data_IF_686439889419
#
_entry.id   IF_686439889419
#
_cell.length_a   1.000
_cell.length_b   1.000
_cell.length_c   1.000
_cell.angle_alpha   90.00
_cell.angle_beta   90.00
_cell.angle_gamma   90.00
#
_symmetry.space_group_name_H-M   'P 1'
#
loop_
_entity.id
_entity.type
_entity.pdbx_description
1 polymer ?
#
# COMPACT_ATOMS: atom_id res chain seq x y z
N UNK A 1 18.12 -7.06 15.42
CA UNK A 1 16.94 -5.80 15.15
C UNK A 1 16.76 -5.08 17.05
N UNK A 2 16.02 -6.22 17.72
CA UNK A 2 15.98 -6.17 19.39
C UNK A 2 17.15 -5.58 19.85
N UNK A 3 18.26 -6.17 20.28
CA UNK A 3 19.40 -5.87 20.84
C UNK A 3 20.20 -4.85 20.06
N UNK A 4 20.26 -4.79 19.01
CA UNK A 4 20.80 -3.56 18.66
C UNK A 4 20.55 -1.97 19.05
N UNK A 5 18.54 -1.98 18.73
CA UNK A 5 17.80 -1.02 19.43
C UNK A 5 18.36 -0.61 20.69
N UNK A 6 17.95 -1.88 21.66
CA UNK A 6 18.83 -1.40 23.07
C UNK A 6 20.20 -1.26 23.07
N UNK A 7 20.95 -1.45 22.59
CA UNK A 7 22.25 -1.21 22.31
C UNK A 7 22.12 0.56 21.74
N UNK A 8 21.48 0.99 21.22
CA UNK A 8 21.14 2.06 20.45
C UNK A 8 20.68 2.94 21.79
N UNK A 9 19.43 2.44 22.35
CA UNK A 9 18.54 2.99 23.25
C UNK A 9 19.39 3.57 24.45
N UNK A 10 20.13 2.46 24.92
CA UNK A 10 21.24 2.65 25.84
C UNK A 10 22.26 4.51 25.12
N UNK A 11 22.27 4.61 24.52
CA UNK A 11 23.79 5.25 24.02
C UNK A 11 22.72 6.43 24.62
N UNK A 12 21.33 6.62 23.44
CA UNK A 12 20.69 7.59 23.73
C UNK A 12 20.33 8.37 25.08
N UNK A 13 19.98 7.24 25.69
CA UNK A 13 19.88 7.54 27.29
C UNK A 13 20.85 8.27 28.11
N UNK A 14 21.88 7.83 27.55
CA UNK A 14 23.25 8.74 28.27
C UNK A 14 23.79 9.48 27.46
N UNK A 15 22.87 10.53 26.19
CA UNK A 15 22.99 11.74 26.29
C UNK A 15 24.05 11.68 24.52
N UNK A 16 24.01 10.33 24.12
CA UNK A 16 25.24 10.37 23.04
C UNK A 16 24.16 9.59 21.78
N UNK A 17 24.44 9.85 20.58
CA UNK A 17 24.84 9.31 19.66
C UNK A 17 25.72 8.88 19.20
N UNK A 18 25.13 7.72 18.31
CA UNK A 18 26.52 6.96 17.71
C UNK A 18 26.89 7.67 16.34
N UNK A 19 26.53 8.28 15.43
CA UNK A 19 26.12 8.47 14.17
C UNK A 19 27.25 7.84 13.15
N UNK A 20 27.84 6.64 13.28
CA UNK A 20 28.46 5.66 12.36
C UNK A 20 27.72 3.96 12.38
N UNK A 21 26.40 3.94 12.52
CA UNK A 21 25.94 3.18 12.37
C UNK A 21 25.78 1.84 11.19
N UNK A 22 27.11 0.90 11.07
CA UNK A 22 26.63 0.17 9.85
C UNK A 22 27.15 -1.02 10.06
N UNK A 23 26.48 -1.75 9.64
CA UNK A 23 26.83 -3.60 9.20
C UNK A 23 27.88 -4.08 9.78
N UNK A 24 29.09 -3.18 9.12
CA UNK A 24 30.23 -3.29 9.90
C UNK A 24 30.50 -3.60 11.01
N UNK A 25 29.64 -2.20 12.15
CA UNK A 25 30.09 -1.75 13.04
C UNK A 25 29.32 -3.00 14.30
N UNK A 26 28.96 -4.11 13.42
CA UNK A 26 28.14 -5.02 14.53
C UNK A 26 29.12 -6.03 14.42
N UNK A 27 28.89 -7.00 16.10
CA UNK A 27 29.60 -7.59 16.52
C UNK A 27 28.26 -8.86 16.58
N UNK A 28 28.25 -10.22 15.93
CA UNK A 28 27.46 -11.74 16.60
C UNK A 28 28.60 -12.57 16.90
N UNK A 29 28.13 -12.37 18.73
CA UNK A 29 28.83 -14.18 18.81
C UNK A 29 28.11 -15.41 18.39
N UNK A 30 28.84 -16.18 18.08
CA UNK A 30 28.20 -17.61 17.41
C UNK A 30 28.26 -18.34 18.11
N UNK A 31 28.56 -18.45 19.38
CA UNK A 31 27.86 -19.28 20.34
C UNK A 31 26.23 -18.89 20.97
N UNK A 32 26.42 -18.09 21.42
CA UNK A 32 25.31 -16.99 22.37
C UNK A 32 24.30 -16.36 21.65
N UNK A 33 24.63 -16.16 19.66
CA UNK A 33 24.34 -15.10 18.84
C UNK A 33 23.93 -13.74 19.50
N UNK A 34 24.04 -12.97 21.08
CA UNK A 34 24.66 -12.43 21.36
C UNK A 34 24.81 -10.65 20.59
N UNK A 35 24.37 -9.90 20.11
CA UNK A 35 24.96 -9.02 19.58
C UNK A 35 25.17 -7.81 19.95
N UNK A 36 26.18 -6.96 19.37
CA UNK A 36 26.89 -5.78 20.30
C UNK A 36 27.08 -4.85 19.17
N UNK A 37 26.65 -3.54 19.80
CA UNK A 37 27.47 -2.46 18.22
C UNK A 37 28.62 -1.96 19.31
N UNK A 38 29.56 -1.81 17.93
CA UNK A 38 30.93 -1.82 18.36
C UNK A 38 31.30 -0.35 17.71
N UNK A 39 32.40 -0.05 17.70
CA UNK A 39 33.06 1.38 17.92
C UNK A 39 32.69 2.39 18.12
N UNK A 40 32.54 3.25 19.04
CA UNK A 40 32.53 4.76 19.64
C UNK A 40 33.22 5.11 19.18
N UNK A 41 34.13 5.56 17.95
CA UNK A 41 35.47 6.44 17.94
C UNK A 41 34.79 7.94 17.31
N UNK A 42 33.56 7.87 16.52
CA UNK A 42 32.93 8.91 16.28
C UNK A 42 31.44 9.29 16.87
N UNK A 43 31.57 8.59 18.23
CA UNK A 43 30.14 9.07 19.06
C UNK A 43 30.23 10.75 19.54
N UNK A 44 28.93 11.13 19.14
CA UNK A 44 28.75 12.81 19.38
C UNK A 44 27.80 12.71 20.57
N UNK A 45 28.50 13.82 21.56
CA UNK A 45 27.15 14.49 22.30
C UNK A 45 26.06 14.79 21.40
N UNK A 46 25.09 14.59 22.58
CA UNK A 46 23.86 15.44 22.12
C UNK A 46 23.92 17.06 22.25
N UNK A 47 24.30 17.44 23.37
CA UNK A 47 24.51 19.03 23.86
C UNK A 47 26.45 19.18 23.04
N UNK A 48 26.25 20.65 22.76
CA UNK A 48 27.52 21.37 22.37
C UNK A 48 28.02 22.01 23.34
N UNK A 49 29.01 21.78 23.77
CA UNK A 49 29.68 22.64 24.83
C UNK A 49 30.17 23.91 24.80
N UNK A 50 29.82 24.28 23.50
CA UNK A 50 30.17 25.83 22.98
C UNK A 50 29.53 26.62 23.65
N UNK A 51 30.14 27.90 24.36
CA UNK A 51 29.63 28.84 24.91
C UNK A 51 28.36 29.87 24.28
N UNK A 52 28.16 29.84 23.07
CA UNK A 52 28.35 30.75 21.87
C UNK A 52 27.02 30.53 21.44
N UNK A 53 26.25 29.51 21.34
CA UNK A 53 24.67 28.57 21.22
C UNK A 53 23.66 28.99 22.02
N UNK A 54 23.11 30.36 22.13
CA UNK A 54 22.01 30.57 23.30
C UNK A 54 20.74 29.88 22.59
N UNK A 55 20.16 28.92 22.67
CA UNK A 55 18.50 28.90 23.14
C UNK A 55 18.62 27.47 23.41
N UNK A 56 17.72 26.57 24.71
CA UNK A 56 17.27 25.20 24.79
C UNK A 56 16.53 24.41 23.45
N UNK A 57 15.66 25.32 22.70
CA UNK A 57 15.09 24.49 21.51
C UNK A 57 16.50 24.56 20.50
N UNK A 58 17.51 24.94 20.18
CA UNK A 58 18.50 24.79 19.04
C UNK A 58 19.10 23.22 19.89
N UNK A 59 19.48 23.00 20.82
CA UNK A 59 19.95 21.47 21.38
C UNK A 59 19.12 20.68 21.23
N UNK A 60 17.73 20.85 21.67
CA UNK A 60 16.50 19.58 21.41
C UNK A 60 16.35 19.71 19.84
N UNK A 61 16.47 20.41 18.89
CA UNK A 61 16.51 20.30 17.66
C UNK A 61 17.67 19.14 17.37
N UNK A 62 19.31 19.30 17.76
CA UNK A 62 20.26 18.79 17.32
C UNK A 62 19.84 17.49 17.76
N UNK A 63 19.52 17.20 19.19
CA UNK A 63 19.27 15.64 19.83
C UNK A 63 18.63 15.28 19.11
N UNK A 64 17.46 15.56 18.43
CA UNK A 64 16.31 14.93 17.44
C UNK A 64 16.95 14.96 16.41
N UNK A 65 17.32 15.65 15.94
CA UNK A 65 18.06 14.84 14.16
C UNK A 65 19.46 14.27 14.59
N UNK A 66 19.89 13.72 15.88
CA UNK A 66 21.36 12.61 15.78
C UNK A 66 20.33 11.57 15.86
N UNK A 67 19.49 11.59 16.69
CA UNK A 67 18.83 10.12 17.09
C UNK A 67 18.41 9.75 16.17
N UNK A 68 17.34 10.77 14.90
CA UNK A 68 16.87 10.41 13.50
C UNK A 68 17.82 9.56 12.82
N UNK A 69 19.09 10.42 12.74
CA UNK A 69 20.21 9.73 11.95
C UNK A 69 20.51 8.69 12.36
N UNK A 70 20.86 8.46 13.69
CA UNK A 70 21.40 6.50 13.91
C UNK A 70 20.00 6.18 13.58
N UNK A 71 18.60 5.89 13.68
CA UNK A 71 17.76 5.32 13.62
C UNK A 71 16.72 5.47 11.50
N UNK A 72 17.46 6.21 11.32
CA UNK A 72 17.73 5.51 9.86
C UNK A 72 19.06 4.98 9.39
N UNK A 73 19.79 4.84 10.03
CA UNK A 73 21.05 3.87 9.43
C UNK A 73 20.75 2.40 10.41
N UNK A 74 20.03 2.13 11.54
CA UNK A 74 19.32 1.16 11.98
C UNK A 74 18.34 0.68 11.30
N UNK A 75 17.40 1.35 10.14
CA UNK A 75 16.06 1.54 9.03
C UNK A 75 17.45 0.78 7.77
N UNK A 76 18.13 1.20 7.21
CA UNK A 76 19.30 0.71 6.63
C UNK A 76 19.99 -0.52 6.40
N UNK A 77 20.23 -0.63 8.05
CA UNK A 77 21.12 -1.59 8.49
C UNK A 77 19.92 -3.04 8.42
N UNK A 78 18.41 -2.93 8.88
CA UNK A 78 17.58 -3.96 9.10
C UNK A 78 17.13 -4.17 7.58
N UNK A 79 16.81 -3.63 6.81
CA UNK A 79 16.97 -3.62 5.09
C UNK A 79 18.00 -4.74 4.70
N UNK A 80 18.99 -4.25 5.00
CA UNK A 80 20.29 -5.41 4.07
C UNK A 80 20.14 -6.48 4.83
N UNK A 81 19.71 -6.23 6.35
CA UNK A 81 19.92 -7.91 6.67
C UNK A 81 18.62 -8.67 6.29
N UNK A 82 17.50 -8.17 6.35
CA UNK A 82 16.44 -9.04 5.68
C UNK A 82 16.50 -9.31 4.04
N UNK A 83 16.66 -8.39 3.25
CA UNK A 83 16.62 -8.57 1.92
C UNK A 83 18.20 -8.09 1.11
N UNK A 84 18.66 -9.48 1.42
CA UNK A 84 20.39 -9.46 0.58
C UNK A 84 20.60 -9.15 -0.83
N UNK A 85 19.54 -8.62 -1.51
CA UNK A 85 19.88 -8.14 -2.51
C UNK A 85 20.76 -6.91 -2.54
N UNK A 86 19.52 -5.95 -1.31
CA UNK A 86 20.27 -4.64 -0.99
C UNK A 86 21.94 -4.49 -0.50
N UNK A 87 22.85 -5.68 -0.79
CA UNK A 87 24.07 -5.63 -0.59
C UNK A 87 24.62 -5.52 -1.82
N UNK A 88 23.77 -5.19 -2.94
CA UNK A 88 24.34 -5.25 -3.76
C UNK A 88 24.00 -3.70 -4.21
N UNK A 89 25.45 -2.61 -4.65
CA UNK A 89 25.38 -1.47 -4.48
C UNK A 89 24.28 -0.70 -6.07
N UNK A 90 24.22 -1.34 -7.01
CA UNK A 90 23.26 -0.94 -7.69
C UNK A 90 22.12 -0.52 -7.44
N UNK A 91 21.46 -1.93 -6.51
CA UNK A 91 19.92 -2.35 -6.06
C UNK A 91 20.12 -1.09 -5.42
N UNK A 92 20.91 -1.43 -4.63
CA UNK A 92 20.82 0.08 -2.93
C UNK A 92 20.89 0.92 -3.05
N UNK A 93 21.76 1.65 -4.28
CA UNK A 93 21.58 3.50 -5.05
C UNK A 93 19.72 3.23 -5.46
N UNK A 94 19.27 2.40 -6.32
CA UNK A 94 17.75 2.49 -6.63
C UNK A 94 17.06 2.72 -5.43
N UNK A 95 17.23 1.80 -4.36
CA UNK A 95 16.82 1.61 -3.28
C UNK A 95 16.85 3.61 -2.34
N UNK A 96 18.25 3.97 -2.37
CA UNK A 96 18.39 5.11 -1.66
C UNK A 96 17.65 6.41 -2.52
N UNK A 97 17.73 5.93 -3.74
CA UNK A 97 17.03 7.06 -4.75
C UNK A 97 15.65 7.33 -4.57
N UNK A 98 15.00 5.89 -4.19
CA UNK A 98 13.66 6.01 -4.19
C UNK A 98 12.73 6.68 -2.58
N UNK A 99 14.04 6.74 -1.89
CA UNK A 99 14.01 7.70 -0.37
C UNK A 99 14.28 9.10 -0.95
N UNK A 100 15.18 9.05 -1.32
CA UNK A 100 15.89 11.01 -1.75
C UNK A 100 14.87 11.68 -2.29
N UNK A 101 13.74 10.86 -3.25
CA UNK A 101 12.97 11.70 -4.09
C UNK A 101 11.76 11.46 -3.37
N UNK A 102 11.49 11.61 -1.89
CA UNK A 102 10.67 11.81 -1.34
C UNK A 102 9.80 10.81 -1.21
N UNK A 103 9.95 9.93 -2.03
CA UNK A 103 8.28 9.20 -1.92
C UNK A 103 7.68 8.46 -0.44
N UNK A 104 6.82 7.90 0.10
CA UNK A 104 6.85 7.75 1.09
C UNK A 104 7.15 6.23 1.45
N UNK A 105 8.23 5.81 2.52
CA UNK A 105 9.09 4.37 2.85
C UNK A 105 7.90 3.22 2.96
N UNK A 106 6.33 3.40 3.21
CA UNK A 106 5.54 2.92 3.40
C UNK A 106 5.13 1.97 2.18
N UNK A 107 5.16 2.42 0.85
CA UNK A 107 5.05 2.17 -0.41
C UNK A 107 6.59 1.06 -0.70
N UNK A 108 7.92 0.65 0.21
CA UNK A 108 8.55 0.11 -0.28
C UNK A 108 8.52 -1.17 -0.47
N UNK A 109 7.54 -2.15 0.02
CA UNK A 109 6.78 -3.49 -0.67
C UNK A 109 6.95 -3.21 -1.73
N UNK A 110 5.36 -2.42 -2.13
CA UNK A 110 5.47 -2.63 -3.99
C UNK A 110 6.55 -1.96 -4.47
N UNK A 111 7.15 -1.42 -4.15
CA UNK A 111 8.41 -0.79 -4.79
C UNK A 111 9.66 -1.66 -5.12
N UNK A 112 10.21 -2.73 -3.93
CA UNK A 112 11.02 -3.61 -4.37
C UNK A 112 10.75 -5.06 -4.79
N UNK A 113 9.34 -5.54 -4.31
CA UNK A 113 8.24 -6.53 -5.12
C UNK A 113 8.90 -6.98 -6.71
N UNK A 114 9.04 -5.54 -7.66
CA UNK A 114 9.02 -4.95 -8.91
C UNK A 114 10.71 -5.34 -9.00
N UNK A 115 11.27 -5.10 -8.42
CA UNK A 115 12.95 -5.28 -8.67
C UNK A 115 13.29 -6.18 -8.17
N UNK A 116 12.94 -7.32 -7.26
CA UNK A 116 13.91 -8.61 -6.38
C UNK A 116 12.55 -9.63 -6.88
N UNK A 117 11.06 -9.84 -7.38
CA UNK A 117 10.36 -10.45 -7.73
C UNK A 117 10.73 -11.24 -9.06
N UNK A 118 11.78 -10.50 -9.98
CA UNK A 118 12.30 -11.35 -11.30
C UNK A 118 12.42 -12.59 -11.78
N UNK A 119 13.24 -13.00 -10.71
CA UNK A 119 14.25 -14.43 -10.92
C UNK A 119 13.68 -15.52 -10.15
N UNK A 120 13.03 -15.58 -8.84
CA UNK A 120 13.02 -16.70 -8.02
C UNK A 120 11.39 -17.58 -7.78
N UNK A 121 11.93 -18.90 -8.09
CA UNK A 121 10.84 -19.87 -8.33
C UNK A 121 10.35 -20.06 -7.01
N UNK A 122 11.06 -19.95 -5.54
CA UNK A 122 10.51 -19.87 -4.17
C UNK A 122 9.96 -18.80 -3.74
N UNK A 123 10.26 -17.63 -4.22
CA UNK A 123 9.88 -16.04 -3.76
C UNK A 123 11.20 -15.56 -3.02
N UNK A 124 10.84 -14.80 -2.05
CA UNK A 124 12.10 -14.01 -1.52
C UNK A 124 11.91 -13.97 0.15
N UNK A 125 12.51 -14.86 0.59
CA UNK A 125 12.36 -14.95 1.82
C UNK A 125 12.81 -13.96 3.13
N UNK A 126 13.23 -12.83 2.64
CA UNK A 126 13.25 -11.38 3.34
C UNK A 126 11.90 -11.36 3.16
N UNK A 127 11.22 -10.81 1.59
CA UNK A 127 9.81 -10.20 1.26
C UNK A 127 8.78 -11.06 2.58
N UNK A 128 8.91 -12.13 2.53
CA UNK A 128 8.33 -12.90 2.93
C UNK A 128 8.56 -12.88 5.10
N UNK A 129 9.32 -12.57 5.37
CA UNK A 129 9.85 -12.13 6.90
C UNK A 129 9.01 -10.65 7.31
N UNK A 130 9.43 -9.83 6.47
CA UNK A 130 8.66 -8.48 6.34
C UNK A 130 7.07 -8.65 6.57
N UNK A 131 6.45 -9.11 5.44
CA UNK A 131 5.07 -9.86 5.30
C UNK A 131 4.28 -10.44 6.69
N UNK A 132 4.96 -11.06 7.40
CA UNK A 132 4.85 -11.68 8.64
C UNK A 132 4.06 -11.20 9.57
N UNK A 133 3.07 -11.21 10.09
CA UNK A 133 2.18 -10.78 11.79
C UNK A 133 1.86 -9.57 10.86
N UNK A 134 0.58 -9.40 9.84
CA UNK A 134 0.51 -8.74 8.95
C UNK A 134 1.43 -7.60 8.17
N UNK A 135 2.20 -7.98 7.66
CA UNK A 135 3.30 -6.90 7.70
C UNK A 135 3.67 -5.90 8.80
N UNK A 136 3.95 -6.39 9.94
CA UNK A 136 4.62 -5.51 10.95
C UNK A 136 5.98 -5.08 10.79
N UNK A 137 6.44 -6.03 10.16
CA UNK A 137 8.36 -5.68 9.36
C UNK A 137 8.36 -4.56 8.84
N UNK A 138 7.42 -4.80 7.98
CA UNK A 138 7.36 -3.41 6.78
C UNK A 138 6.88 -1.70 7.51
N UNK A 139 6.29 -2.18 8.67
CA UNK A 139 5.46 -1.13 8.97
C UNK A 139 6.79 -0.66 9.83
N UNK A 140 7.53 -1.47 10.62
CA UNK A 140 8.59 -0.50 11.60
C UNK A 140 9.68 -0.13 10.53
N UNK A 141 9.72 -1.16 9.46
CA UNK A 141 11.39 -0.44 8.41
C UNK A 141 10.59 1.16 7.60
N UNK A 142 9.22 1.37 7.46
CA UNK A 142 8.78 2.50 6.93
C UNK A 142 9.05 3.47 7.76
N UNK A 143 8.78 3.05 9.46
CA UNK A 143 9.01 3.63 10.20
C UNK A 143 10.10 4.64 10.62
N UNK A 144 11.78 3.42 10.87
CA UNK A 144 12.78 3.24 11.00
C UNK A 144 13.56 4.34 9.25
N UNK A 145 12.90 4.56 8.66
CA UNK A 145 13.20 5.16 7.04
C UNK A 145 12.71 6.10 6.71
N UNK A 146 11.69 7.06 7.22
CA UNK A 146 10.43 7.84 7.70
C UNK A 146 11.94 9.42 6.88
N UNK A 147 11.00 9.62 5.84
CA UNK A 147 11.60 10.83 4.66
C UNK A 147 12.34 11.91 5.98
N UNK A 148 11.29 12.83 7.03
CA UNK A 148 11.25 13.64 7.66
C UNK A 148 11.56 12.89 9.25
N UNK A 149 12.78 13.08 9.91
CA UNK A 149 13.25 13.29 11.15
C UNK A 149 12.50 13.52 12.18
N UNK A 150 11.58 14.34 12.44
CA UNK A 150 10.55 14.36 13.31
C UNK A 150 9.49 13.22 13.34
N UNK A 151 9.26 12.77 11.93
CA UNK A 151 8.35 11.55 11.85
C UNK A 151 8.98 10.20 11.92
N UNK A 152 10.16 10.32 12.42
CA UNK A 152 11.26 9.00 12.61
C UNK A 152 10.67 8.67 13.90
N UNK A 153 10.68 7.35 14.09
CA UNK A 153 10.62 6.70 14.96
C UNK A 153 11.29 6.56 16.15
N UNK A 154 11.43 6.43 17.55
CA UNK A 154 12.31 7.01 18.42
C UNK A 154 12.93 5.28 18.89
N UNK A 155 14.02 4.92 19.68
CA UNK A 155 14.34 3.92 19.97
C UNK A 155 13.70 3.28 20.56
N UNK A 156 12.75 3.82 21.93
CA UNK A 156 11.77 3.25 22.77
C UNK A 156 10.78 2.86 21.91
N UNK A 157 10.55 4.05 21.27
CA UNK A 157 9.04 3.71 20.48
C UNK A 157 9.63 2.08 19.48
N UNK A 158 10.45 1.80 19.09
CA UNK A 158 10.66 0.91 18.24
C UNK A 158 10.56 -0.29 18.94
N UNK A 159 11.26 -0.40 20.21
CA UNK A 159 11.49 -1.49 21.10
C UNK A 159 10.02 -2.50 21.24
N UNK A 160 9.19 -1.18 21.31
CA UNK A 160 7.11 -1.42 21.81
C UNK A 160 7.00 -1.97 20.43
N UNK A 161 7.46 -2.17 19.23
CA UNK A 161 6.90 -2.21 18.02
C UNK A 161 6.62 -3.77 17.79
N UNK A 162 5.28 -3.90 17.21
CA UNK A 162 4.63 -5.76 17.39
C UNK A 162 5.78 -6.92 16.62
N UNK A 163 6.47 -5.77 15.64
CA UNK A 163 7.29 -6.41 15.11
C UNK A 163 8.63 -7.34 15.92
N UNK A 164 8.90 -6.43 17.00
CA UNK A 164 9.99 -6.66 17.93
C UNK A 164 9.44 -7.60 19.24
N UNK A 165 8.62 -6.65 19.40
CA UNK A 165 7.58 -7.71 20.76
C UNK A 165 6.89 -9.04 20.29
N UNK A 166 7.69 -10.12 20.48
CA UNK A 166 7.08 -11.27 20.71
C UNK A 166 5.89 -11.87 20.83
N UNK A 167 4.95 -12.78 20.72
CA UNK A 167 3.64 -12.94 20.79
C UNK A 167 3.56 -13.05 22.67
N UNK A 168 4.64 -12.60 23.14
CA UNK A 168 4.53 -12.80 24.83
C UNK A 168 4.00 -11.54 25.30
N UNK A 169 4.68 -10.09 24.68
CA UNK A 169 4.33 -8.94 24.95
C UNK A 169 3.38 -8.32 24.15
N UNK A 170 2.22 -8.64 25.06
CA UNK A 170 0.83 -7.82 24.34
C UNK A 170 0.45 -6.29 24.73
N UNK A 171 1.55 -5.48 23.48
CA UNK A 171 1.49 -4.04 23.50
C UNK A 171 -0.33 -3.67 23.21
N UNK A 172 -0.62 -3.35 23.64
CA UNK A 172 -2.22 -2.86 23.07
C UNK A 172 -1.91 -2.12 21.71
N UNK A 173 -1.97 -3.08 20.46
CA UNK A 173 -1.84 -1.93 19.44
C UNK A 173 -2.49 -0.84 18.88
N UNK A 174 -1.67 0.28 18.20
CA UNK A 174 -2.50 1.08 17.85
C UNK A 174 -3.86 0.93 16.91
N UNK A 175 -4.18 2.35 16.61
CA UNK A 175 -5.67 2.01 15.61
C UNK A 175 -4.33 1.87 14.09
N UNK A 176 -3.68 2.62 14.17
CA UNK A 176 -2.53 2.66 13.10
C UNK A 176 -1.91 1.53 12.53
N UNK A 177 -1.73 0.97 13.21
CA UNK A 177 -1.18 -0.69 13.71
C UNK A 177 -1.96 -1.64 12.78
N UNK A 178 -3.49 -1.36 13.56
CA UNK A 178 -3.98 -2.31 13.20
C UNK A 178 -4.67 -2.00 11.43
N UNK A 179 -4.90 -0.69 11.27
CA UNK A 179 -5.20 -0.24 10.01
C UNK A 179 -4.05 -0.70 8.87
N UNK A 180 -3.05 -0.75 9.18
CA UNK A 180 -1.62 -1.06 8.70
C UNK A 180 -1.86 -2.73 8.34
N UNK A 181 -2.62 -3.30 9.07
CA UNK A 181 -2.63 -4.75 9.41
C UNK A 181 -3.70 -5.14 8.27
N UNK A 182 -4.73 -4.25 8.14
CA UNK A 182 -5.91 -4.68 7.80
C UNK A 182 -5.40 -4.80 6.09
N UNK A 183 -4.98 -3.89 5.68
CA UNK A 183 -4.11 -3.62 4.76
C UNK A 183 -3.60 -4.28 4.30
N UNK A 184 -1.97 -4.78 4.22
CA UNK A 184 -1.49 -5.43 4.25
C UNK A 184 -1.85 -6.96 3.96
N UNK A 185 -3.20 -7.08 5.02
CA UNK A 185 -3.57 -8.81 4.62
C UNK A 185 -5.11 -8.53 3.38
N UNK A 186 -5.21 -7.52 3.17
CA UNK A 186 -5.83 -7.50 2.25
C UNK A 186 -5.08 -7.53 0.69
N UNK A 187 -4.22 -7.21 0.72
CA UNK A 187 -3.12 -7.30 -0.34
C UNK A 187 -2.48 -8.78 -0.36
N UNK A 188 -2.32 -8.82 0.39
CA UNK A 188 -1.67 -10.30 0.65
C UNK A 188 -2.97 -10.54 0.24
N UNK A 189 -4.25 -11.17 0.70
CA UNK A 189 -5.36 -12.79 0.11
C UNK A 189 -5.36 -11.88 -1.81
N UNK A 190 -5.19 -10.67 -1.86
CA UNK A 190 -5.48 -10.24 -3.65
C UNK A 190 -4.20 -11.13 -4.28
N UNK A 191 -3.37 -11.08 -4.31
CA UNK A 191 -1.82 -11.28 -4.32
C UNK A 191 -1.62 -13.02 -4.32
N UNK A 192 -2.91 -14.14 -3.84
CA UNK A 192 -2.78 -15.08 -3.43
C UNK A 192 -3.53 -15.94 -4.44
N UNK A 193 -3.84 -14.99 -5.81
CA UNK A 193 -4.75 -15.84 -6.65
C UNK A 193 -5.86 -16.59 -7.02
N UNK A 194 -5.87 -17.62 -5.91
CA UNK A 194 -6.85 -18.57 -5.70
C UNK A 194 -8.06 -18.16 -4.99
N UNK A 195 -8.83 -17.71 -5.47
CA UNK A 195 -10.04 -17.33 -5.09
C UNK A 195 -11.26 -18.32 -4.73
N UNK A 196 -11.44 -18.39 -3.66
CA UNK A 196 -12.67 -19.22 -3.40
C UNK A 196 -13.84 -18.56 -2.68
N UNK A 197 -14.87 -18.88 -2.67
CA UNK A 197 -15.92 -18.01 -1.88
C UNK A 197 -15.50 -17.30 -0.09
N UNK A 198 -14.71 -18.54 0.67
CA UNK A 198 -14.30 -17.98 1.81
C UNK A 198 -13.28 -16.37 1.18
N UNK A 199 -12.51 -16.91 1.03
CA UNK A 199 -11.55 -15.67 0.81
C UNK A 199 -12.05 -14.43 0.50
N UNK A 200 -13.03 -14.33 -0.74
CA UNK A 200 -13.59 -13.40 -1.23
C UNK A 200 -14.15 -12.86 -0.40
N UNK A 201 -15.31 -13.23 0.24
CA UNK A 201 -16.02 -12.52 2.15
C UNK A 201 -14.67 -12.28 2.94
N UNK A 202 -13.73 -12.50 3.49
CA UNK A 202 -12.61 -12.17 3.79
C UNK A 202 -12.29 -11.40 3.59
N UNK A 203 -11.95 -10.76 2.35
CA UNK A 203 -11.68 -9.74 1.80
C UNK A 203 -12.67 -8.46 1.70
N UNK A 204 -13.69 -8.81 1.51
CA UNK A 204 -15.04 -8.27 1.75
C UNK A 204 -15.07 -7.47 2.94
N UNK A 205 -14.85 -8.44 3.90
CA UNK A 205 -15.26 -7.87 5.54
C UNK A 205 -13.88 -6.91 5.89
N UNK A 206 -12.43 -7.45 5.46
CA UNK A 206 -11.27 -6.26 5.52
C UNK A 206 -11.21 -4.85 5.09
N UNK A 207 -12.20 -5.12 3.79
CA UNK A 207 -12.43 -3.71 2.64
C UNK A 207 -13.01 -2.62 3.99
N UNK A 208 -14.83 -3.10 4.62
CA UNK A 208 -15.33 -2.90 5.66
C UNK A 208 -15.06 -2.15 6.36
N UNK A 209 -13.97 -3.18 7.35
CA UNK A 209 -13.25 -2.64 8.61
C UNK A 209 -12.21 -1.69 8.25
N UNK A 210 -11.54 -1.54 6.97
CA UNK A 210 -10.44 -0.80 6.75
C UNK A 210 -11.53 0.90 6.70
N UNK A 211 -12.52 0.99 5.65
CA UNK A 211 -13.45 1.82 5.74
C UNK A 211 -14.05 2.55 6.91
N UNK A 212 -14.41 1.76 7.91
CA UNK A 212 -14.42 2.63 9.50
C UNK A 212 -13.62 2.79 9.94
N UNK A 213 -12.35 2.27 9.68
CA UNK A 213 -10.88 2.85 10.40
C UNK A 213 -10.46 3.84 9.69
N UNK A 214 -11.00 4.40 8.37
CA UNK A 214 -10.27 5.75 7.55
C UNK A 214 -9.74 6.96 8.10
N UNK A 215 -8.58 6.74 8.48
CA UNK A 215 -7.38 7.69 8.84
C UNK A 215 -8.36 9.29 8.50
N UNK A 216 -8.78 9.53 7.19
CA UNK A 216 -8.86 10.07 5.90
C UNK A 216 -10.22 10.76 5.94
N UNK A 217 -11.33 10.83 6.73
CA UNK A 217 -12.63 10.57 6.47
C UNK A 217 -12.76 12.38 5.68
N UNK A 218 -12.11 13.28 6.02
CA UNK A 218 -12.04 14.27 5.06
C UNK A 218 -11.53 14.57 3.49
N UNK A 219 -12.72 15.01 2.79
CA UNK A 219 -11.68 15.51 1.44
C UNK A 219 -10.91 16.69 1.50
N UNK A 220 -10.73 17.53 2.02
CA UNK A 220 -8.98 18.21 2.07
C UNK A 220 -8.29 17.31 2.32
N UNK A 221 -8.04 16.14 3.12
CA UNK A 221 -6.91 14.77 3.49
C UNK A 221 -7.05 14.15 1.99
N UNK A 222 -7.62 14.17 1.30
CA UNK A 222 -7.39 13.15 -0.09
C UNK A 222 -6.92 13.96 -0.80
N UNK A 223 -6.68 15.62 -0.79
CA UNK A 223 -6.18 16.14 -1.95
C UNK A 223 -4.31 16.03 -1.67
N UNK A 224 -3.81 15.56 -1.04
CA UNK A 224 -2.21 15.71 -0.01
C UNK A 224 -2.01 14.60 -0.50
N UNK A 225 -2.90 13.09 -0.44
CA UNK A 225 -2.26 12.07 -0.69
C UNK A 225 -3.23 11.32 -1.90
N UNK A 226 -4.34 11.53 -2.29
CA UNK A 226 -4.84 10.61 -4.15
C UNK A 226 -3.94 11.01 -5.06
N UNK A 227 -3.10 11.83 -5.25
CA UNK A 227 -2.34 12.63 -6.52
C UNK A 227 -1.10 11.21 -6.68
N UNK A 228 -1.19 11.00 -7.80
CA UNK A 228 -0.03 10.13 -8.02
C UNK A 228 -0.18 8.56 -9.04
N UNK A 229 0.66 7.62 -8.93
CA UNK A 229 0.23 6.73 -9.92
C UNK A 229 -0.41 5.73 -8.97
N UNK A 230 -1.64 4.62 -9.39
CA UNK A 230 -1.79 3.91 -8.83
C UNK A 230 -2.43 2.33 -9.54
N UNK A 231 -1.78 1.14 -9.13
CA UNK A 231 -1.73 0.33 -9.59
C UNK A 231 -3.57 -0.88 -9.19
N UNK A 232 -4.24 -1.30 -9.79
CA UNK A 232 -5.50 -1.89 -10.03
C UNK A 232 -4.87 -3.15 -9.13
N UNK A 233 -5.19 -3.65 -7.68
CA UNK A 233 -5.14 -5.35 -7.48
C UNK A 233 -6.41 -5.69 -7.74
N UNK A 234 -7.44 -5.50 -6.84
CA UNK A 234 -8.84 -6.04 -6.83
C UNK A 234 -9.57 -5.15 -7.25
N UNK A 235 -10.80 -6.29 -7.35
CA UNK A 235 -12.38 -5.58 -7.45
C UNK A 235 -13.24 -6.22 -6.80
N UNK A 236 -14.09 -6.11 -5.85
CA UNK A 236 -15.59 -6.80 -5.22
C UNK A 236 -16.44 -7.19 -6.59
N UNK A 237 -16.18 -6.13 -7.68
CA UNK A 237 -17.51 -6.89 -8.77
C UNK A 237 -16.99 -8.56 -9.46
N UNK A 238 -17.71 -8.17 -10.17
CA UNK A 238 -17.52 -9.28 -11.25
C UNK A 238 -16.14 -9.50 -11.86
N UNK A 239 -15.55 -10.77 -11.17
CA UNK A 239 -14.28 -11.16 -12.04
C UNK A 239 -14.33 -11.97 -12.95
N UNK A 240 -13.82 -12.22 -13.84
CA UNK A 240 -13.22 -13.38 -14.74
C UNK A 240 -12.41 -14.51 -13.81
N UNK A 241 -12.61 -15.21 -13.24
CA UNK A 241 -11.69 -16.11 -12.86
C UNK A 241 -10.95 -16.81 -13.86
N UNK A 242 -10.28 -18.09 -13.80
CA UNK A 242 -10.17 -19.43 -14.37
C UNK A 242 -11.41 -19.78 -15.33
N UNK A 243 -11.77 -19.18 -16.57
CA UNK A 243 -12.55 -19.45 -16.74
C UNK A 243 -12.41 -20.86 -18.14
N UNK A 244 -13.29 -21.53 -18.43
CA UNK A 244 -13.00 -22.23 -19.75
C UNK A 244 -13.67 -21.44 -21.03
N UNK A 245 -13.49 -20.52 -20.50
CA UNK A 245 -13.90 -19.82 -22.03
C UNK A 245 -12.54 -19.32 -22.88
N UNK A 246 -12.85 -19.95 -24.44
CA UNK A 246 -12.32 -19.41 -25.18
C UNK A 246 -12.09 -18.17 -26.12
N UNK A 247 -11.98 -17.21 -25.84
CA UNK A 247 -12.20 -15.91 -26.33
C UNK A 247 -11.45 -15.80 -28.16
N UNK A 248 -12.37 -15.05 -28.89
CA UNK A 248 -11.94 -15.26 -30.20
C UNK A 248 -10.46 -14.58 -30.78
N UNK A 249 -9.80 -13.82 -29.93
CA UNK A 249 -8.31 -12.83 -29.96
C UNK A 249 -7.71 -13.21 -28.53
N UNK A 250 -6.90 -13.70 -28.30
CA UNK A 250 -6.71 -13.70 -26.66
C UNK A 250 -5.63 -12.60 -26.09
N UNK A 251 -6.29 -12.53 -24.93
CA UNK A 251 -5.56 -10.81 -24.30
C UNK A 251 -5.10 -11.30 -22.80
N UNK A 252 -3.96 -11.14 -22.80
CA UNK A 252 -3.73 -10.85 -21.73
C UNK A 252 -3.54 -9.55 -20.82
N UNK A 253 -3.96 -9.75 -19.88
CA UNK A 253 -4.01 -7.82 -19.49
C UNK A 253 -2.50 -7.87 -18.64
N UNK A 254 -2.08 -6.69 -18.89
CA UNK A 254 -0.69 -6.39 -18.08
C UNK A 254 -1.14 -5.51 -16.38
N UNK A 255 -0.13 -4.94 -16.54
CA UNK A 255 -0.77 -3.87 -15.26
C UNK A 255 -1.79 -2.61 -15.58
N UNK A 256 -2.74 -2.40 -15.12
CA UNK A 256 -4.28 -1.47 -14.83
C UNK A 256 -3.98 -0.45 -14.15
N UNK A 257 -3.46 0.90 -14.53
CA UNK A 257 -2.72 1.76 -13.58
C UNK A 257 -3.97 2.89 -13.63
N UNK A 258 -4.59 3.65 -12.39
CA UNK A 258 -4.93 4.81 -12.38
C UNK A 258 -4.13 6.01 -12.18
N UNK A 259 -3.43 7.01 -13.18
CA UNK A 259 -2.83 7.97 -12.72
C UNK A 259 -3.71 9.62 -12.26
N UNK A 260 -3.52 9.83 -10.78
CA UNK A 260 -4.17 10.81 -10.79
C UNK A 260 -3.33 12.32 -10.66
N UNK A 261 -3.93 13.14 -10.93
CA UNK A 261 -3.20 14.66 -10.82
C UNK A 261 -3.96 15.54 -11.07
N UNK A 262 -2.98 16.63 -9.86
CA UNK A 262 -3.92 17.63 -9.60
C UNK A 262 -3.88 19.20 -10.35
N UNK A 263 -5.21 19.54 -11.11
CA UNK A 263 -5.25 20.39 -11.83
C UNK A 263 -4.84 22.10 -11.64
N UNK A 264 -5.04 22.38 -10.29
CA UNK A 264 -4.13 22.99 -9.45
C UNK A 264 -4.17 23.15 -8.34
N UNK A 265 -3.17 23.76 -7.28
CA UNK A 265 -3.06 23.76 -6.19
C UNK A 265 -4.35 24.26 -5.19
N UNK A 266 -4.96 24.94 -5.53
CA UNK A 266 -6.49 25.73 -5.03
C UNK A 266 -7.42 24.97 -5.45
N UNK A 267 -7.68 24.06 -6.40
CA UNK A 267 -8.67 23.65 -6.77
C UNK A 267 -9.09 22.47 -6.34
N UNK A 268 -10.35 21.65 -6.19
CA UNK A 268 -10.86 20.29 -5.59
C UNK A 268 -10.84 19.07 -7.26
N UNK A 269 -10.53 20.04 -8.51
CA UNK A 269 -10.63 19.23 -9.47
C UNK A 269 -9.03 18.44 -9.82
N UNK A 270 -9.81 17.10 -10.03
CA UNK A 270 -8.73 15.91 -10.29
C UNK A 270 -8.60 15.49 -11.57
N UNK A 271 -7.58 15.33 -12.50
CA UNK A 271 -7.38 14.27 -13.55
C UNK A 271 -7.19 13.32 -13.34
N UNK A 272 -7.84 12.17 -13.51
CA UNK A 272 -8.17 11.01 -13.33
C UNK A 272 -7.43 10.24 -15.23
N UNK A 273 -6.64 9.15 -14.96
CA UNK A 273 -6.11 9.02 -16.14
C UNK A 273 -5.96 7.85 -16.11
N UNK A 274 -6.84 6.78 -16.72
CA UNK A 274 -6.39 5.07 -16.51
C UNK A 274 -5.92 4.57 -17.64
N UNK A 275 -4.90 4.00 -17.07
CA UNK A 275 -3.79 3.64 -18.39
C UNK A 275 -3.92 2.30 -18.18
N UNK A 276 -4.46 1.22 -19.48
CA UNK A 276 -4.72 -0.19 -19.58
C UNK A 276 -4.33 -0.97 -20.36
N UNK A 277 -2.83 -1.18 -20.01
CA UNK A 277 -1.55 -2.15 -21.02
C UNK A 277 -2.07 -3.95 -21.18
N UNK A 278 -1.71 -4.54 -22.50
CA UNK A 278 -2.13 -5.72 -22.78
C UNK A 278 -1.48 -5.82 -23.40
N UNK A 279 -1.31 -7.54 -23.82
CA UNK A 279 -0.52 -7.89 -24.85
C UNK A 279 -1.53 -8.78 -25.40
N UNK A 280 -1.73 -9.00 -26.77
CA UNK A 280 -2.63 -9.63 -27.44
C UNK A 280 -2.15 -10.93 -28.11
N UNK A 281 -2.01 -12.37 -27.70
CA UNK A 281 -1.58 -13.57 -28.34
C UNK A 281 -1.99 -13.80 -29.65
N UNK A 282 -1.33 -13.94 -30.37
CA UNK A 282 -1.43 -14.13 -31.56
C UNK A 282 -1.59 -15.88 -32.43
N UNK A 283 -2.59 -16.20 -32.31
CA UNK A 283 -2.88 -17.84 -32.47
C UNK A 283 -4.02 -18.78 -31.88
N UNK A 284 -3.85 -19.96 -31.78
CA UNK A 284 -4.96 -20.49 -31.21
C UNK A 284 -4.36 -21.20 -29.82
N UNK A 285 -3.29 -21.78 -30.23
CA UNK A 285 -2.50 -21.91 -28.35
C UNK A 285 -1.99 -20.98 -27.79
N UNK A 286 -1.65 -20.94 -26.27
CA UNK A 286 -0.99 -19.88 -25.39
C UNK A 286 0.47 -20.30 -25.13
N UNK A 287 1.25 -19.41 -26.09
CA UNK A 287 2.52 -19.14 -26.37
C UNK A 287 3.30 -19.33 -24.91
N UNK A 288 4.38 -20.06 -24.68
CA UNK A 288 4.50 -20.34 -23.27
C UNK A 288 5.62 -19.30 -22.63
N UNK A 289 6.08 -18.29 -23.73
CA UNK A 289 6.34 -17.20 -23.33
C UNK A 289 5.80 -16.06 -23.31
N UNK A 290 4.08 -16.23 -23.52
CA UNK A 290 2.99 -15.46 -23.85
C UNK A 290 3.96 -13.71 -24.59
N UNK A 291 4.65 -14.50 -25.46
CA UNK A 291 4.96 -12.91 -26.76
C UNK A 291 2.99 -13.18 -27.43
N UNK A 292 3.52 -11.50 -27.72
CA UNK A 292 2.12 -11.27 -28.59
C UNK A 292 2.68 -9.19 -29.13
N UNK A 293 1.19 -9.19 -29.39
CA UNK A 293 1.29 -7.73 -29.99
C UNK A 293 0.82 -7.02 -28.87
N UNK A 294 1.56 -5.64 -28.51
CA UNK A 294 1.69 -5.01 -27.20
C UNK A 294 0.62 -3.78 -27.63
N UNK A 295 -0.79 -3.63 -26.65
CA UNK A 295 -1.87 -2.72 -27.03
C UNK A 295 -1.88 -1.79 -25.81
N UNK A 296 -1.79 -0.73 -25.75
CA UNK A 296 -2.73 0.46 -24.99
C UNK A 296 -4.01 1.49 -24.83
N UNK A 297 -4.50 1.15 -23.67
CA UNK A 297 -5.80 2.33 -23.81
C UNK A 297 -5.75 2.56 -22.80
N UNK A 298 -6.06 4.10 -23.17
CA UNK A 298 -5.95 5.26 -22.14
C UNK A 298 -7.78 5.89 -21.94
N UNK A 299 -8.06 6.06 -21.08
CA UNK A 299 -9.14 7.04 -20.55
C UNK A 299 -8.93 7.78 -19.55
N UNK A 300 -9.61 9.37 -20.00
CA UNK A 300 -9.27 10.96 -19.32
C UNK A 300 -10.16 11.36 -18.85
N UNK A 301 -10.32 11.59 -17.65
CA UNK A 301 -11.62 12.17 -17.03
C UNK A 301 -11.29 13.23 -15.88
N UNK A 302 -12.44 14.24 -15.65
CA UNK A 302 -12.30 15.40 -14.87
C UNK A 302 -13.25 15.47 -13.84
N UNK A 303 -12.67 15.15 -12.52
CA UNK A 303 -13.50 14.95 -11.34
C UNK A 303 -13.32 16.07 -10.33
N UNK A 304 -14.37 16.40 -10.01
CA UNK A 304 -14.16 17.20 -8.54
C UNK A 304 -14.47 15.95 -7.07
N UNK A 305 -13.85 16.47 -6.30
CA UNK A 305 -13.50 16.28 -5.21
C UNK A 305 -14.82 16.82 -4.02
N UNK A 306 -15.92 16.10 -3.72
CA UNK A 306 -16.71 17.05 -2.72
C UNK A 306 -16.66 16.14 -1.57
N UNK A 307 -16.94 16.25 -0.46
CA UNK A 307 -17.76 15.66 0.59
C UNK A 307 -19.08 15.25 0.51
N UNK A 308 -19.10 13.69 0.97
CA UNK A 308 -20.00 12.96 1.06
C UNK A 308 -20.53 12.28 1.92
N UNK A 309 -21.40 11.48 2.25
CA UNK A 309 -21.79 10.58 3.05
C UNK A 309 -22.38 8.91 2.25
N UNK A 310 -21.50 7.83 2.79
CA UNK A 310 -22.40 6.41 1.88
C UNK A 310 -22.91 5.88 3.17
N UNK A 311 -24.36 5.51 2.96
CA UNK A 311 -25.63 5.21 3.69
C UNK A 311 -25.62 3.19 3.07
N UNK A 312 -25.22 2.83 4.57
CA UNK A 312 -25.41 1.51 4.91
C UNK A 312 -26.87 1.30 5.03
N UNK A 313 -27.74 0.47 3.98
CA UNK A 313 -29.00 -0.10 4.08
C UNK A 313 -29.20 -1.10 5.29
N UNK A 314 -30.13 -0.19 6.27
CA UNK A 314 -30.45 -1.00 7.35
C UNK A 314 -31.50 -2.35 6.37
N UNK A 315 -31.35 -3.48 6.41
CA UNK A 315 -32.85 -4.47 6.24
C UNK A 315 -34.00 -3.67 7.00
N UNK A 316 -34.48 -3.29 6.81
CA UNK A 316 -36.07 -3.16 7.08
C UNK A 316 -36.25 -4.90 7.18
N UNK A 317 -36.64 -4.62 8.66
CA UNK A 317 -37.78 -5.85 9.25
C UNK A 317 -39.01 -6.10 8.52
N UNK A 318 -39.35 -6.14 6.93
CA UNK A 318 -40.11 -6.96 6.50
C UNK A 318 -40.35 -8.24 6.13
N UNK A 319 -40.75 -8.72 6.77
CA UNK A 319 -41.52 -10.15 6.31
C UNK A 319 -42.08 -10.26 5.33
N UNK A 320 -41.25 -10.58 4.27
CA UNK A 320 -41.59 -11.33 3.36
C UNK A 320 -41.36 -12.89 2.51
N UNK A 321 -41.90 -13.43 2.62
CA UNK A 321 -41.64 -15.39 2.50
C UNK A 321 -40.30 -15.24 1.08
N UNK A 322 -39.52 -16.17 1.26
CA UNK A 322 -38.49 -16.98 0.01
C UNK A 322 -38.54 -15.93 -0.85
N UNK A 323 -36.87 -15.28 -1.12
CA UNK A 323 -36.15 -15.12 -2.08
C UNK A 323 -34.18 -15.85 -1.66
N UNK A 324 -33.74 -16.57 -2.57
CA UNK A 324 -32.41 -17.15 -1.78
C UNK A 324 -31.58 -15.66 -1.05
N UNK A 325 -30.94 -15.86 0.39
CA UNK A 325 -29.90 -15.67 1.23
C UNK A 325 -28.81 -15.02 0.02
N UNK A 326 -28.25 -13.54 0.49
CA UNK A 326 -27.07 -13.28 1.56
C UNK A 326 -26.94 -12.18 2.42
N UNK A 327 -27.33 -13.21 3.67
CA UNK A 327 -27.29 -12.26 4.59
C UNK A 327 -27.23 -13.14 6.27
N UNK A 328 -25.73 -13.38 5.79
CA UNK A 328 -25.10 -14.12 7.38
C UNK A 328 -23.93 -13.15 8.12
N UNK A 329 -23.69 -12.44 7.19
CA UNK A 329 -22.17 -11.76 7.61
C UNK A 329 -22.33 -10.34 8.33
N UNK A 330 -23.62 -9.43 8.32
CA UNK A 330 -23.94 -8.31 8.84
C UNK A 330 -24.12 -8.36 10.14
N UNK A 331 -24.80 -9.64 10.70
CA UNK A 331 -25.26 -10.11 12.00
C UNK A 331 -24.15 -10.05 12.76
N UNK A 332 -23.22 -11.32 12.02
CA UNK A 332 -21.62 -11.72 12.64
C UNK A 332 -20.76 -10.99 12.51
N UNK A 333 -21.08 -9.38 11.94
CA UNK A 333 -20.35 -7.92 12.10
C UNK A 333 -20.48 -7.49 13.25
N UNK A 334 -21.61 -7.36 13.66
CA UNK A 334 -22.36 -6.52 14.89
C UNK A 334 -22.36 -7.45 16.22
N UNK A 335 -22.00 -9.02 16.18
CA UNK A 335 -21.69 -9.57 17.06
C UNK A 335 -20.07 -9.69 17.46
N UNK A 336 -19.04 -9.06 16.26
CA UNK A 336 -17.64 -9.64 16.54
C UNK A 336 -17.06 -8.01 16.74
N UNK A 337 -17.78 -7.33 16.47
CA UNK A 337 -17.79 -5.62 16.88
C UNK A 337 -17.84 -4.83 17.60
N UNK A 338 -19.04 -5.90 18.79
CA UNK A 338 -19.28 -5.82 20.12
C UNK A 338 -18.33 -6.50 21.35
N UNK A 339 -17.38 -7.28 20.89
CA UNK A 339 -16.16 -7.36 21.49
C UNK A 339 -15.52 -6.82 22.07
N UNK A 340 -15.04 -7.23 23.45
CA UNK A 340 -14.35 -5.75 24.23
C UNK A 340 -13.48 -5.64 23.62
N UNK A 341 -12.34 -5.72 22.91
CA UNK A 341 -11.03 -5.53 22.14
C UNK A 341 -12.00 -4.21 21.14
N UNK A 342 -12.51 -4.42 20.33
CA UNK A 342 -13.22 -3.67 19.34
C UNK A 342 -13.92 -2.35 19.14
N UNK A 343 -14.40 -2.22 20.87
CA UNK A 343 -15.14 -1.45 21.46
C UNK A 343 -13.86 0.02 21.56
N UNK A 344 -12.74 -0.16 21.96
CA UNK A 344 -11.86 1.01 22.37
C UNK A 344 -11.21 1.63 21.27
N UNK A 345 -11.38 0.61 20.22
CA UNK A 345 -10.61 0.86 19.06
C UNK A 345 -11.67 1.25 18.58
N UNK A 346 -12.74 1.29 17.99
CA UNK A 346 -13.42 2.00 17.46
C UNK A 346 -14.62 3.34 17.92
N UNK A 347 -14.13 4.06 17.09
CA UNK A 347 -14.70 5.27 17.63
C UNK A 347 -16.64 5.23 17.92
N UNK A 348 -17.15 4.17 17.31
CA UNK A 348 -18.68 3.94 17.66
C UNK A 348 -18.84 3.29 18.64
N UNK A 349 -20.23 3.35 19.06
CA UNK A 349 -20.29 2.20 20.34
C UNK A 349 -21.36 1.52 19.51
N UNK A 350 -21.82 1.35 17.88
CA UNK A 350 -22.92 0.76 17.49
C UNK A 350 -22.22 0.83 15.84
N UNK A 351 -22.74 0.11 14.85
CA UNK A 351 -22.37 0.21 13.46
C UNK A 351 -23.58 1.31 12.95
N UNK A 352 -22.21 1.92 12.09
CA UNK A 352 -22.90 3.29 11.91
C UNK A 352 -23.61 3.12 10.58
N UNK A 353 -24.78 3.82 10.70
CA UNK A 353 -25.73 3.79 9.41
C UNK A 353 -25.23 4.50 8.25
N UNK A 354 -24.34 5.60 8.32
CA UNK A 354 -23.81 6.35 7.19
C UNK A 354 -21.94 6.45 8.24
N UNK A 355 -21.68 6.43 6.78
CA UNK A 355 -19.97 6.97 6.33
C UNK A 355 -19.82 7.79 5.84
N UNK A 356 -18.36 8.89 6.59
CA UNK A 356 -17.98 9.83 5.68
C UNK A 356 -17.28 9.54 4.34
N UNK A 357 -17.59 9.97 3.27
CA UNK A 357 -16.98 9.39 1.90
C UNK A 357 -16.61 10.81 1.07
N UNK A 358 -15.30 10.48 0.11
CA UNK A 358 -14.94 11.46 -0.86
C UNK A 358 -15.46 11.38 -1.90
N UNK A 359 -16.52 12.11 -2.12
CA UNK A 359 -17.69 12.13 -3.35
C UNK A 359 -16.90 12.35 -4.61
N UNK A 360 -16.92 11.82 -5.54
CA UNK A 360 -15.89 11.78 -6.84
C UNK A 360 -17.27 12.37 -8.18
N UNK A 361 -17.11 13.63 -8.97
CA UNK A 361 -18.39 14.00 -9.51
C UNK A 361 -17.72 14.11 -10.58
N UNK A 362 -17.74 13.55 -11.68
CA UNK A 362 -17.55 13.51 -13.17
C UNK A 362 -17.80 14.95 -13.57
N UNK A 363 -16.93 15.63 -14.41
CA UNK A 363 -17.71 17.45 -14.56
C UNK A 363 -17.06 17.39 -16.04
N UNK A 364 -17.08 16.01 -17.35
CA UNK A 364 -16.50 16.03 -18.45
C UNK A 364 -16.80 15.04 -19.32
N UNK A 365 -16.74 14.94 -20.61
CA UNK A 365 -16.59 13.57 -21.47
C UNK A 365 -15.48 12.93 -20.72
N UNK A 366 -15.67 11.65 -20.89
CA UNK A 366 -14.48 10.61 -20.85
C UNK A 366 -13.86 10.55 -22.09
N UNK A 367 -12.59 10.67 -22.47
CA UNK A 367 -11.73 10.70 -23.55
C UNK A 367 -11.36 9.38 -23.59
N UNK A 368 -11.27 8.68 -24.97
CA UNK A 368 -10.88 7.42 -24.70
C UNK A 368 -9.78 7.47 -25.71
N UNK A 369 -8.94 6.76 -25.86
CA UNK A 369 -7.65 7.07 -26.92
C UNK A 369 -7.57 5.26 -26.78
N UNK A 370 -6.82 4.37 -27.73
CA UNK A 370 -6.57 3.20 -28.05
C UNK A 370 -5.34 2.83 -28.95
N UNK A 371 -4.63 2.69 -28.81
CA UNK A 371 -3.44 2.39 -29.49
C UNK A 371 -2.69 0.68 -29.92
N UNK A 372 -3.30 0.42 -31.17
CA UNK A 372 -2.86 -1.17 -31.00
C UNK A 372 -1.32 -1.25 -31.78
N UNK A 373 -0.50 -1.79 -31.58
CA UNK A 373 0.25 -2.28 -32.44
C UNK A 373 0.43 -3.33 -33.73
N UNK A 374 1.11 -3.33 -34.78
CA UNK A 374 1.14 -3.85 -35.98
C UNK A 374 1.09 -5.77 -35.99
N UNK A 375 0.01 -6.01 -36.74
CA UNK A 375 -0.85 -5.74 -37.49
C UNK A 375 -2.23 -5.44 -37.25
N UNK A 376 -2.61 -5.99 -35.62
CA UNK A 376 -4.08 -5.13 -35.52
C UNK A 376 -4.58 -3.86 -35.80
N UNK A 377 -3.49 -3.24 -35.90
CA UNK A 377 -4.01 -2.08 -36.66
C UNK A 377 -4.99 -1.71 -37.66
N UNK A 378 -4.43 -3.14 -38.65
CA UNK A 378 -5.31 -2.82 -39.94
C UNK A 378 -6.24 -3.84 -39.82
N UNK A 379 -7.11 -4.29 -39.20
CA UNK A 379 -8.44 -5.11 -39.04
C UNK A 379 -9.13 -4.87 -37.96
N UNK A 380 -9.95 -3.95 -38.54
CA UNK A 380 -11.22 -3.45 -37.28
C UNK A 380 -12.20 -4.37 -36.95
N UNK A 381 -12.33 -5.79 -37.56
CA UNK A 381 -12.72 -6.89 -36.69
C UNK A 381 -12.00 -7.30 -35.77
N UNK A 382 -10.70 -7.59 -35.56
CA UNK A 382 -9.78 -8.09 -34.67
C UNK A 382 -9.51 -6.90 -33.23
N UNK A 383 -9.42 -5.29 -33.57
CA UNK A 383 -9.89 -4.56 -32.65
C UNK A 383 -11.13 -4.05 -32.09
N UNK A 384 -12.31 -4.85 -32.40
CA UNK A 384 -13.32 -4.87 -32.04
C UNK A 384 -13.36 -5.96 -30.72
N UNK A 385 -12.90 -7.07 -31.74
CA UNK A 385 -12.82 -8.49 -30.09
C UNK A 385 -11.78 -8.14 -29.37
N UNK A 386 -10.65 -7.67 -29.57
CA UNK A 386 -9.99 -7.05 -28.52
C UNK A 386 -10.16 -6.27 -27.49
N UNK A 387 -10.78 -5.12 -27.75
CA UNK A 387 -11.94 -4.45 -26.91
C UNK A 387 -12.82 -4.65 -25.96
N UNK A 388 -13.49 -5.81 -26.82
CA UNK A 388 -14.77 -6.02 -26.26
C UNK A 388 -13.87 -7.37 -25.09
N UNK A 389 -12.95 -8.38 -25.41
CA UNK A 389 -11.98 -9.08 -24.54
C UNK A 389 -11.35 -8.10 -23.37
N UNK A 390 -10.73 -6.79 -23.43
CA UNK A 390 -10.33 -5.82 -22.52
C UNK A 390 -11.70 -5.74 -21.96
N UNK A 391 -12.58 -5.49 -22.03
CA UNK A 391 -13.77 -4.96 -21.15
C UNK A 391 -14.58 -5.90 -20.80
N UNK A 392 -14.08 -7.08 -21.07
CA UNK A 392 -14.38 -8.32 -19.96
C UNK A 392 -13.90 -8.98 -18.89
N UNK A 393 -12.56 -8.65 -19.48
CA UNK A 393 -11.45 -8.72 -17.80
C UNK A 393 -11.10 -7.57 -17.06
N UNK A 394 -11.24 -6.53 -17.22
CA UNK A 394 -10.82 -5.53 -16.36
C UNK A 394 -12.96 -4.60 -15.91
N UNK A 395 -12.50 -4.53 -14.61
CA UNK A 395 -13.72 -3.75 -13.81
C UNK A 395 -13.97 -2.53 -15.15
N UNK A 396 -15.51 -2.35 -15.05
CA UNK A 396 -15.92 -1.51 -15.68
C UNK A 396 -15.92 0.09 -15.33
N UNK A 397 -15.23 0.43 -14.41
CA UNK A 397 -15.37 1.75 -13.81
C UNK A 397 -13.69 2.01 -14.16
N UNK A 398 -12.86 1.04 -14.61
CA UNK A 398 -11.32 1.51 -15.49
C UNK A 398 -11.59 1.80 -16.82
N UNK A 399 -12.98 1.71 -17.51
CA UNK A 399 -13.38 1.96 -19.00
C UNK A 399 -13.84 3.23 -19.09
N UNK A 400 -15.08 3.07 -17.73
CA UNK A 400 -15.61 4.73 -17.96
C UNK A 400 -15.42 5.33 -16.79
N UNK A 401 -14.78 6.18 -16.69
CA UNK A 401 -14.46 6.42 -15.48
C UNK A 401 -15.57 7.45 -14.43
N UNK A 402 -16.31 7.42 -15.42
CA UNK A 402 -17.78 8.14 -14.64
C UNK A 402 -18.61 7.14 -13.93
N UNK A 403 -18.13 6.02 -14.14
CA UNK A 403 -18.99 4.92 -13.04
C UNK A 403 -18.57 5.15 -11.62
N UNK A 404 -16.83 6.18 -10.94
CA UNK A 404 -16.60 6.08 -9.95
C UNK A 404 -17.66 7.18 -8.79
N UNK A 405 -17.89 6.17 -7.63
CA UNK A 405 -18.99 7.36 -7.34
C UNK A 405 -18.43 7.95 -5.78
N UNK A 406 -17.31 6.99 -5.29
CA UNK A 406 -16.93 7.99 -4.29
C UNK A 406 -15.82 6.60 -3.56
N UNK A 407 -14.59 7.63 -3.14
CA UNK A 407 -13.46 7.13 -2.07
C UNK A 407 -14.00 6.71 -0.81
N UNK A 408 -13.52 5.93 -0.47
CA UNK A 408 -13.94 5.35 1.13
C UNK A 408 -12.92 5.09 1.64
N UNK A 409 -11.65 4.73 1.58
CA UNK A 409 -10.33 4.34 2.00
C UNK A 409 -8.81 5.39 1.25
N UNK A 410 -8.06 6.12 1.53
CA UNK A 410 -7.21 6.40 1.48
C UNK A 410 -6.00 6.25 2.67
N UNK A 411 -4.80 5.89 2.38
CA UNK A 411 -3.48 5.84 2.71
C UNK A 411 -2.29 6.31 2.09
N UNK A 412 -1.22 6.23 2.36
CA UNK A 412 -0.03 6.47 0.83
C UNK A 412 0.18 5.54 0.43
N UNK A 413 -0.64 4.42 1.11
CA UNK A 413 -0.03 2.69 0.03
C UNK A 413 -1.26 2.05 -0.71
N UNK A 414 -2.62 2.54 -0.30
CA UNK A 414 -3.67 2.01 -0.35
C UNK A 414 -4.55 2.62 -0.96
N UNK A 415 -5.61 2.43 -1.78
CA UNK A 415 -6.72 3.55 -2.16
C UNK A 415 -7.71 2.53 -2.93
N UNK A 416 -9.41 2.61 -1.81
CA UNK A 416 -10.33 2.12 -1.95
C UNK A 416 -11.15 3.24 -3.05
N UNK A 417 -11.62 2.52 -3.63
CA UNK A 417 -12.84 2.99 -4.80
C UNK A 417 -13.55 2.56 -4.76
N UNK A 418 -15.59 3.23 -4.46
CA UNK A 418 -16.74 2.90 -4.96
C UNK A 418 -16.84 2.83 -6.71
N UNK A 419 -17.97 1.87 -7.08
CA UNK A 419 -18.28 2.15 -8.14
C UNK A 419 -19.60 2.44 -8.05
N UNK A 420 -20.47 2.53 -9.13
CA UNK A 420 -22.09 2.84 -9.04
C UNK A 420 -22.96 1.60 -8.87
N UNK A 421 -22.18 0.53 -9.03
CA UNK A 421 -22.58 -0.84 -8.34
C UNK A 421 -22.25 -1.23 -7.26
N UNK A 422 -22.01 -0.80 -6.44
CA UNK A 422 -21.22 -0.61 -5.09
C UNK A 422 -20.11 -1.80 -4.38
N UNK A 423 -19.36 -1.80 -5.79
CA UNK A 423 -17.69 -2.59 -6.44
C UNK A 423 -16.94 -1.71 -5.78
N UNK A 424 -16.07 -2.64 -4.84
CA UNK A 424 -14.82 -1.75 -4.26
C UNK A 424 -13.53 -2.21 -5.06
N UNK A 425 -13.00 -1.17 -5.54
CA UNK A 425 -11.68 -1.17 -6.58
C UNK A 425 -10.55 -0.77 -5.39
N UNK A 426 -9.55 -1.83 -5.40
CA UNK A 426 -8.71 -1.98 -4.27
C UNK A 426 -7.25 -1.30 -5.15
N UNK A 427 -6.37 -0.59 -5.10
CA UNK A 427 -5.46 -0.27 -5.70
C UNK A 427 -4.40 -0.14 -4.66
N UNK A 428 -3.24 -0.07 -5.26
CA UNK A 428 -1.59 -0.01 -4.42
C UNK A 428 -0.84 0.93 -5.06
N UNK A 429 0.15 1.97 -4.69
CA UNK A 429 0.59 3.04 -5.16
C UNK A 429 1.83 2.58 -5.98
N UNK A 430 1.82 3.00 -7.31
CA UNK A 430 3.20 2.43 -8.09
C UNK A 430 4.31 3.97 -8.01
N UNK A 431 4.76 3.44 -7.73
CA UNK A 431 6.46 4.01 -6.98
C UNK A 431 7.32 3.96 -8.84
N UNK A 432 7.00 3.25 -9.15
CA UNK A 432 8.47 3.13 -10.32
C UNK A 432 7.88 3.76 -11.93
N UNK A 433 8.86 4.45 -11.75
CA UNK A 433 9.12 5.37 -12.63
C UNK A 433 10.03 4.17 -13.84
N UNK A 434 9.18 4.16 -15.22
CA UNK A 434 9.54 2.98 -16.06
C UNK A 434 10.95 3.59 -16.84
N UNK A 435 11.23 4.61 -16.53
CA UNK A 435 12.58 5.09 -16.84
C UNK A 435 13.65 4.37 -16.02
N UNK A 436 13.56 3.97 -15.32
CA UNK A 436 14.29 3.13 -14.50
C UNK A 436 14.48 1.39 -14.98
N UNK A 437 14.43 0.98 -16.23
CA UNK A 437 14.60 -0.09 -17.12
C UNK A 437 16.17 -0.48 -17.38
#
# INVERSE_FOLDING_TARGET
MRDLLIGVNYLHSHGLAHTELRLENVHISPVDRHIKVGILGNAADFYDDSPNCGTADNNMDRRQMMIAFDMRCLGFMMAKMVLRELMDPLIFTKFKSFLTKGNDPSCLREFLLQILHRNSSSGNAGLQILDRNWGAGWNLLSLLLATEPSKRVSCLDALTHPFLCGPRWRVVPSIDIIRWGLGSTALRISEEYIYGQPQRSRLSHFIELMEMLNPNSRPKNWLDLLPGKWRLLYCTGRHIGLTFRQPPEQVLIGHVHLTVSRVSKLNTSLLFASDIGFTVMIGQDWPHDKAGVDGKLQVNSLFRLMAGRRLYLKEEEKNTEKLSNPSNTRDAFAQKLSGRKWRKALPFKESPSSLPVAKLVSSGIDEVTMNLGDPLSKSINSATNVVQEVRTQVPPEMFDLSKFVCGTYVDSRLLVIRGVNGSALLFTRSCFDESCK
#
